data_IF_875040537427
#
_entry.id   IF_875040537427
#
_cell.length_a   1.000
_cell.length_b   1.000
_cell.length_c   1.000
_cell.angle_alpha   90.00
_cell.angle_beta   90.00
_cell.angle_gamma   90.00
#
_symmetry.space_group_name_H-M   'P 1'
#
loop_
_entity.id
_entity.type
_entity.pdbx_description
1 polymer ?
#
# COMPACT_ATOMS: atom_id res chain seq x y z
N UNK A 1 26.30 14.68 -68.15
CA UNK A 1 27.74 15.68 -67.43
C UNK A 1 27.43 14.91 -66.11
N UNK A 2 28.81 14.96 -65.41
CA UNK A 2 29.28 14.02 -64.03
C UNK A 2 28.71 14.66 -62.84
N UNK A 3 28.18 13.42 -61.94
CA UNK A 3 28.52 13.15 -60.44
C UNK A 3 27.85 14.66 -59.25
N UNK A 4 27.30 13.90 -58.42
CA UNK A 4 27.38 13.71 -56.89
C UNK A 4 26.50 13.89 -56.02
N UNK A 5 25.84 12.71 -55.25
CA UNK A 5 25.51 12.57 -54.08
C UNK A 5 24.23 13.35 -53.19
N UNK A 6 23.02 12.70 -52.65
CA UNK A 6 23.40 12.48 -51.73
C UNK A 6 21.73 12.20 -51.21
N UNK A 7 21.56 10.63 -50.36
CA UNK A 7 20.18 10.39 -50.07
C UNK A 7 20.46 10.29 -48.38
N UNK A 8 19.57 11.02 -47.61
CA UNK A 8 19.15 10.90 -46.56
C UNK A 8 18.47 10.31 -46.66
N UNK A 9 18.59 8.96 -46.21
CA UNK A 9 17.10 8.21 -45.06
C UNK A 9 16.57 8.46 -43.49
N UNK A 10 14.89 8.32 -44.02
CA UNK A 10 14.42 8.97 -42.41
C UNK A 10 14.12 7.80 -41.71
N UNK A 11 14.73 7.12 -40.68
CA UNK A 11 14.36 5.77 -40.04
C UNK A 11 13.82 5.99 -38.90
N UNK A 12 12.63 5.54 -38.42
CA UNK A 12 12.31 5.05 -37.19
C UNK A 12 13.51 5.18 -36.10
N UNK A 13 13.12 5.76 -35.10
CA UNK A 13 13.83 5.51 -33.68
C UNK A 13 13.39 4.43 -32.66
N UNK A 14 12.66 2.94 -32.98
CA UNK A 14 12.82 2.27 -32.14
C UNK A 14 13.86 1.77 -30.63
N UNK A 15 13.61 2.37 -29.83
CA UNK A 15 14.76 2.42 -28.90
C UNK A 15 14.75 1.18 -27.88
N UNK A 16 15.40 0.47 -28.69
CA UNK A 16 16.02 -0.59 -28.21
C UNK A 16 16.83 -0.27 -27.31
N UNK A 17 16.48 -0.64 -25.87
CA UNK A 17 17.82 -0.38 -25.29
C UNK A 17 18.75 -1.30 -25.40
N UNK A 18 19.24 -2.61 -26.34
CA UNK A 18 20.14 -3.21 -26.56
C UNK A 18 21.60 -2.68 -25.87
N UNK A 19 21.71 -3.57 -24.31
CA UNK A 19 22.66 -3.35 -23.77
C UNK A 19 24.18 -3.72 -24.71
N UNK A 20 24.78 -3.04 -25.20
CA UNK A 20 26.62 -2.84 -25.20
C UNK A 20 27.17 -2.99 -24.15
N UNK A 21 27.47 -4.30 -23.61
CA UNK A 21 28.14 -4.02 -22.73
C UNK A 21 30.21 -4.69 -23.21
N UNK A 22 29.80 -4.86 -24.11
CA UNK A 22 31.13 -5.40 -25.71
C UNK A 22 31.62 -4.21 -25.70
N UNK A 23 32.38 -3.16 -24.69
CA UNK A 23 33.37 -2.60 -25.37
C UNK A 23 33.78 -0.98 -24.32
N UNK A 24 33.91 -1.21 -23.11
CA UNK A 24 35.28 -0.40 -22.56
C UNK A 24 35.33 -1.17 -21.07
N UNK A 25 36.59 -1.56 -20.55
CA UNK A 25 36.99 -2.21 -18.96
C UNK A 25 37.23 -3.31 -19.06
N UNK A 26 38.36 -3.96 -19.90
CA UNK A 26 38.90 -4.76 -18.77
C UNK A 26 39.77 -4.42 -17.37
N UNK A 27 38.68 -3.77 -16.76
CA UNK A 27 39.02 -3.10 -14.96
C UNK A 27 39.02 -4.35 -14.24
N UNK A 28 40.00 -4.98 -13.46
CA UNK A 28 39.64 -5.72 -12.61
C UNK A 28 38.56 -5.61 -11.94
N UNK A 29 37.76 -7.01 -11.62
CA UNK A 29 36.43 -6.96 -10.84
C UNK A 29 36.60 -6.60 -9.37
N UNK A 30 35.88 -5.14 -8.97
CA UNK A 30 36.52 -4.43 -7.86
C UNK A 30 36.42 -5.24 -6.23
N UNK A 31 36.65 -5.10 -5.49
CA UNK A 31 36.65 -5.58 -4.28
C UNK A 31 35.21 -5.69 -3.55
N UNK A 32 34.55 -4.30 -3.88
CA UNK A 32 32.89 -4.48 -3.41
C UNK A 32 32.33 -5.51 -4.89
N UNK A 33 32.48 -5.64 -5.88
CA UNK A 33 31.77 -6.67 -6.85
C UNK A 33 32.13 -8.20 -6.68
N UNK A 34 33.79 -8.60 -6.43
CA UNK A 34 33.70 -9.80 -6.17
C UNK A 34 32.85 -10.06 -4.78
N UNK A 35 33.01 -9.42 -3.65
CA UNK A 35 32.64 -9.72 -2.56
C UNK A 35 30.45 -10.00 -2.74
N UNK A 36 30.34 -8.82 -3.70
CA UNK A 36 28.67 -8.87 -3.81
C UNK A 36 28.38 -10.52 -4.57
N UNK A 37 29.15 -10.73 -5.26
CA UNK A 37 29.12 -11.86 -6.64
C UNK A 37 29.18 -13.05 -5.15
N UNK A 38 30.35 -13.02 -4.90
CA UNK A 38 30.71 -14.10 -3.41
C UNK A 38 29.24 -14.28 -2.49
N UNK A 39 28.76 -13.65 -2.21
CA UNK A 39 27.41 -13.30 -1.16
C UNK A 39 26.64 -13.67 -1.98
N UNK A 40 25.75 -13.58 -3.41
CA UNK A 40 25.08 -13.79 -3.99
C UNK A 40 25.38 -15.41 -4.37
N UNK A 41 26.27 -16.06 -4.53
CA UNK A 41 26.57 -17.43 -4.81
C UNK A 41 25.98 -18.33 -3.31
N UNK A 42 26.66 -17.44 -2.23
CA UNK A 42 26.20 -18.30 -1.01
C UNK A 42 24.88 -18.16 -0.70
N UNK A 43 24.43 -17.16 -0.56
CA UNK A 43 22.59 -16.92 -0.99
C UNK A 43 21.97 -18.02 -1.71
N UNK A 44 22.32 -18.19 -2.90
CA UNK A 44 21.62 -18.85 -3.51
C UNK A 44 21.80 -20.33 -3.44
N UNK A 45 22.94 -20.37 -3.31
CA UNK A 45 23.50 -21.85 -2.38
C UNK A 45 22.80 -22.39 -1.22
N UNK A 46 22.28 -21.31 -0.73
CA UNK A 46 21.83 -22.16 0.91
C UNK A 46 20.36 -22.05 0.81
N UNK A 47 19.64 -21.54 -0.61
CA UNK A 47 18.35 -21.96 -0.80
C UNK A 47 18.87 -23.24 -1.85
N UNK A 48 19.54 -24.34 -1.61
CA UNK A 48 19.64 -25.68 -2.93
C UNK A 48 19.60 -24.98 -3.93
N UNK A 49 20.36 -23.57 -4.58
CA UNK A 49 19.87 -23.56 -5.94
C UNK A 49 21.52 -23.13 -6.96
N UNK A 50 21.25 -23.42 -7.68
CA UNK A 50 22.92 -23.50 -8.31
C UNK A 50 22.71 -21.81 -9.19
N UNK A 51 23.77 -21.03 -8.66
CA UNK A 51 23.81 -19.24 -9.14
C UNK A 51 24.06 -19.38 -10.41
N UNK A 52 24.67 -19.90 -11.36
CA UNK A 52 25.04 -20.13 -13.15
C UNK A 52 23.65 -20.35 -13.22
N UNK A 53 22.35 -21.59 -13.37
CA UNK A 53 21.68 -21.49 -13.82
C UNK A 53 20.52 -20.81 -13.19
N UNK A 54 20.76 -20.09 -12.20
CA UNK A 54 19.88 -19.30 -12.09
C UNK A 54 19.94 -17.37 -12.37
N UNK A 55 20.91 -17.09 -13.03
CA UNK A 55 21.61 -16.17 -13.89
C UNK A 55 20.38 -17.01 -15.03
N UNK A 56 20.65 -18.29 -15.48
CA UNK A 56 20.06 -18.62 -16.79
C UNK A 56 18.89 -18.38 -16.81
N UNK A 57 17.58 -18.46 -15.94
CA UNK A 57 16.55 -18.28 -15.85
C UNK A 57 16.39 -16.89 -15.78
N UNK A 58 16.96 -16.45 -14.67
CA UNK A 58 16.47 -14.21 -14.74
C UNK A 58 16.82 -13.87 -15.68
N UNK A 59 18.04 -13.91 -16.32
CA UNK A 59 18.54 -13.19 -17.82
C UNK A 59 17.55 -13.45 -19.00
N UNK A 60 16.51 -14.38 -18.82
CA UNK A 60 15.95 -15.04 -20.02
C UNK A 60 17.34 -15.53 -20.82
N UNK A 61 18.04 -16.57 -20.68
CA UNK A 61 18.53 -17.28 -20.95
C UNK A 61 19.99 -16.83 -21.58
N UNK A 62 20.16 -15.25 -21.38
CA UNK A 62 21.37 -14.58 -21.74
C UNK A 62 22.67 -14.79 -21.08
N UNK A 63 22.46 -15.21 -19.80
CA UNK A 63 23.73 -15.03 -18.87
C UNK A 63 24.12 -16.67 -18.64
N UNK A 64 25.01 -17.04 -17.31
CA UNK A 64 24.87 -18.27 -16.84
C UNK A 64 24.68 -19.43 -17.89
N UNK A 65 24.37 -20.29 -17.38
CA UNK A 65 24.33 -21.92 -17.54
C UNK A 65 23.06 -22.38 -17.57
N UNK A 66 22.49 -22.87 -18.66
CA UNK A 66 21.43 -23.83 -18.48
C UNK A 66 21.67 -25.20 -17.47
N UNK A 67 20.28 -25.46 -16.98
CA UNK A 67 20.36 -26.33 -15.90
C UNK A 67 20.21 -27.86 -16.83
N UNK A 68 21.00 -28.78 -16.17
CA UNK A 68 20.80 -29.90 -16.57
C UNK A 68 19.38 -30.97 -16.46
N UNK A 69 18.91 -30.62 -15.45
CA UNK A 69 17.32 -30.99 -15.12
C UNK A 69 16.56 -30.50 -16.67
N UNK A 70 16.37 -29.56 -17.23
CA UNK A 70 15.55 -28.93 -18.18
C UNK A 70 15.27 -27.37 -17.19
N UNK A 71 14.66 -26.38 -17.41
CA UNK A 71 14.49 -25.09 -17.25
C UNK A 71 13.33 -25.04 -16.48
N UNK A 72 12.08 -25.64 -16.76
CA UNK A 72 10.90 -26.01 -15.95
C UNK A 72 11.17 -26.65 -14.94
N UNK A 73 12.05 -27.99 -15.00
CA UNK A 73 12.68 -29.07 -14.16
C UNK A 73 13.12 -28.12 -12.59
N UNK A 74 14.00 -27.17 -13.32
CA UNK A 74 15.10 -26.28 -12.56
C UNK A 74 14.13 -24.98 -11.49
N UNK A 75 13.28 -24.85 -12.63
CA UNK A 75 12.44 -23.31 -12.18
C UNK A 75 11.63 -23.95 -11.60
N UNK A 76 10.81 -24.90 -11.56
CA UNK A 76 9.83 -25.60 -10.02
C UNK A 76 10.51 -26.07 -8.80
N UNK A 77 11.75 -26.55 -9.16
CA UNK A 77 12.80 -26.92 -7.87
C UNK A 77 13.18 -25.40 -7.01
N UNK A 78 13.63 -24.53 -8.18
CA UNK A 78 13.92 -23.70 -7.21
C UNK A 78 13.04 -22.51 -6.87
N UNK A 79 12.00 -22.72 -7.24
CA UNK A 79 10.53 -21.73 -6.84
C UNK A 79 10.50 -22.12 -5.37
N UNK A 80 11.01 -23.04 -4.54
CA UNK A 80 10.05 -23.43 -3.60
C UNK A 80 10.97 -22.83 -2.37
N UNK A 81 12.54 -22.20 -2.72
CA UNK A 81 13.17 -21.59 -2.02
C UNK A 81 13.35 -20.25 -2.63
N UNK A 82 11.74 -20.10 -3.07
CA UNK A 82 12.14 -18.19 -3.47
C UNK A 82 12.08 -17.39 -2.52
N UNK A 83 11.33 -17.31 -1.34
CA UNK A 83 11.54 -16.36 -0.02
C UNK A 83 12.86 -16.55 0.39
N UNK A 84 13.54 -17.57 0.90
CA UNK A 84 14.79 -18.11 1.21
C UNK A 84 16.01 -17.13 0.29
N UNK A 85 15.97 -16.68 -1.05
CA UNK A 85 16.43 -16.37 -1.98
C UNK A 85 16.45 -14.96 -2.03
N UNK A 86 15.04 -14.50 -2.17
CA UNK A 86 14.39 -13.12 -1.67
C UNK A 86 14.71 -12.21 -0.70
N UNK A 87 14.77 -13.09 0.66
CA UNK A 87 15.44 -12.25 1.73
C UNK A 87 16.50 -12.44 1.83
N UNK A 88 17.36 -12.92 1.48
CA UNK A 88 18.67 -13.21 1.33
C UNK A 88 19.37 -11.72 0.54
N UNK A 89 18.50 -12.37 -0.73
CA UNK A 89 19.23 -11.00 -1.68
C UNK A 89 19.24 -9.95 -1.19
N UNK A 90 17.81 -8.98 -0.41
CA UNK A 90 17.52 -7.99 0.29
C UNK A 90 18.75 -7.89 1.22
N UNK A 91 18.97 -8.82 1.98
CA UNK A 91 19.95 -8.65 3.09
C UNK A 91 21.60 -8.08 2.05
N UNK A 92 21.98 -9.04 1.21
CA UNK A 92 23.37 -8.38 0.55
C UNK A 92 23.06 -6.74 0.09
N UNK A 93 22.34 -6.69 -1.12
CA UNK A 93 21.94 -5.14 -1.31
C UNK A 93 21.77 -4.03 -0.81
N UNK A 94 21.38 -4.51 0.62
CA UNK A 94 21.35 -3.86 1.95
C UNK A 94 23.13 -3.07 2.58
N UNK A 95 23.23 -4.63 2.43
CA UNK A 95 24.72 -4.60 2.82
C UNK A 95 25.45 -4.26 2.23
N UNK A 96 25.79 -4.39 0.95
CA UNK A 96 26.21 -3.52 -0.82
C UNK A 96 25.99 -2.18 -0.39
N UNK A 97 24.82 -1.37 0.01
CA UNK A 97 24.45 0.23 0.16
C UNK A 97 25.57 0.50 1.30
N UNK A 98 25.72 0.19 2.36
CA UNK A 98 26.04 0.89 3.36
C UNK A 98 27.40 0.73 3.97
N UNK A 99 28.04 0.05 2.70
CA UNK A 99 29.72 -0.62 2.84
C UNK A 99 30.62 0.24 2.04
N UNK A 100 31.53 0.52 3.25
CA UNK A 100 32.67 1.48 2.72
C UNK A 100 33.64 0.31 1.52
N UNK A 101 33.00 -0.52 1.11
CA UNK A 101 34.20 -1.42 0.53
C UNK A 101 34.09 -0.84 -0.94
N UNK A 102 32.94 0.16 -1.24
CA UNK A 102 32.76 0.22 -2.80
C UNK A 102 32.68 1.79 -2.93
N UNK A 103 34.15 2.15 -3.49
CA UNK A 103 34.74 3.01 -3.68
C UNK A 103 33.72 4.55 -4.58
N UNK A 104 32.69 4.30 -5.24
CA UNK A 104 31.49 4.69 -5.31
C UNK A 104 30.35 5.18 -5.64
N UNK A 105 29.66 5.72 -5.49
CA UNK A 105 28.26 5.81 -5.27
C UNK A 105 27.64 5.74 -6.78
N UNK A 106 28.09 5.41 -8.20
CA UNK A 106 27.69 4.64 -9.02
C UNK A 106 27.89 3.10 -8.95
N UNK A 107 28.95 2.84 -8.53
CA UNK A 107 29.04 1.14 -8.35
C UNK A 107 28.58 0.38 -7.17
N UNK A 108 28.36 1.36 -6.59
CA UNK A 108 27.13 0.89 -4.99
C UNK A 108 25.82 0.96 -5.74
N UNK A 109 25.17 1.74 -7.00
CA UNK A 109 24.14 1.67 -7.57
C UNK A 109 23.85 0.91 -9.06
N UNK A 110 24.62 0.20 -9.45
CA UNK A 110 25.38 -0.56 -10.21
C UNK A 110 24.87 -2.08 -10.02
N UNK A 111 25.71 -1.99 -8.55
CA UNK A 111 25.28 -3.27 -7.52
C UNK A 111 23.94 -3.48 -7.57
N UNK A 112 23.08 -2.72 -6.90
CA UNK A 112 21.66 -2.39 -6.79
C UNK A 112 21.07 -3.08 -7.59
N UNK A 113 20.92 -2.40 -8.85
CA UNK A 113 19.84 -2.57 -10.64
C UNK A 113 20.43 -4.20 -10.94
N UNK A 114 21.78 -5.00 -10.16
CA UNK A 114 22.76 -5.95 -10.19
C UNK A 114 21.55 -7.08 -9.27
N UNK A 115 21.44 -6.40 -8.19
CA UNK A 115 20.46 -7.37 -7.20
C UNK A 115 19.69 -7.29 -7.56
N UNK A 116 18.84 -6.55 -8.08
CA UNK A 116 17.48 -6.60 -8.53
C UNK A 116 17.13 -7.38 -9.47
N UNK A 117 17.93 -7.22 -10.59
CA UNK A 117 17.46 -7.85 -11.78
C UNK A 117 17.62 -9.55 -11.57
N UNK A 118 18.72 -9.82 -10.56
CA UNK A 118 18.78 -10.92 -10.31
C UNK A 118 17.39 -12.25 -9.48
N UNK A 119 17.40 -10.67 -8.51
CA UNK A 119 16.74 -11.08 -7.17
C UNK A 119 15.06 -10.77 -7.54
N UNK A 120 15.25 -9.77 -8.35
CA UNK A 120 13.56 -9.22 -8.73
C UNK A 120 13.09 -10.43 -9.68
N UNK A 121 13.89 -10.91 -10.82
CA UNK A 121 13.48 -11.17 -12.04
C UNK A 121 12.99 -12.74 -11.36
N UNK A 122 13.50 -13.49 -10.26
CA UNK A 122 13.72 -14.56 -10.05
C UNK A 122 12.19 -14.57 -8.78
N UNK A 123 11.99 -13.54 -8.23
CA UNK A 123 10.63 -13.33 -7.73
C UNK A 123 9.55 -13.39 -8.88
N UNK A 124 9.57 -12.44 -10.09
CA UNK A 124 8.77 -12.72 -11.24
C UNK A 124 8.60 -13.86 -11.72
N UNK A 125 9.09 -14.34 -12.12
CA UNK A 125 9.84 -15.80 -12.59
C UNK A 125 8.72 -16.94 -12.38
N UNK A 126 9.04 -17.06 -10.22
CA UNK A 126 8.51 -17.84 -9.34
C UNK A 126 7.25 -17.61 -8.88
N UNK A 127 6.60 -15.95 -9.33
CA UNK A 127 4.98 -15.70 -9.52
C UNK A 127 3.94 -16.85 -9.52
N UNK A 128 3.08 -16.85 -8.68
CA UNK A 128 1.83 -17.81 -8.92
C UNK A 128 1.20 -16.93 -9.82
N UNK A 129 0.30 -17.29 -10.67
CA UNK A 129 -0.59 -16.21 -11.70
C UNK A 129 -1.62 -16.38 -10.89
N UNK A 130 -2.09 -16.32 -9.98
CA UNK A 130 -2.97 -15.41 -8.81
C UNK A 130 -2.43 -14.21 -8.22
N UNK A 131 -1.44 -14.31 -8.55
CA UNK A 131 -1.01 -13.09 -7.57
C UNK A 131 -1.17 -11.54 -8.43
N UNK A 132 -1.21 -11.85 -10.11
CA UNK A 132 -1.23 -11.05 -11.03
C UNK A 132 -3.04 -10.27 -11.19
N UNK A 133 -4.01 -11.56 -10.85
CA UNK A 133 -5.88 -10.99 -10.49
C UNK A 133 -6.10 -10.66 -9.09
N UNK A 134 -5.14 -11.39 -7.91
CA UNK A 134 -5.44 -10.87 -6.53
C UNK A 134 -5.97 -9.87 -6.28
N UNK A 135 -5.75 -8.74 -6.43
CA UNK A 135 -5.66 -7.28 -6.12
C UNK A 135 -7.64 -6.84 -6.53
N UNK A 136 -7.35 -7.17 -8.11
CA UNK A 136 -8.64 -7.10 -8.46
C UNK A 136 -9.64 -8.01 -7.88
N UNK A 137 -9.40 -9.39 -7.50
CA UNK A 137 -10.45 -10.08 -6.94
C UNK A 137 -10.90 -9.71 -5.73
N UNK A 138 -10.22 -9.29 -4.84
CA UNK A 138 -10.41 -8.09 -3.61
C UNK A 138 -11.26 -7.36 -3.86
N UNK A 139 -10.99 -6.30 -4.72
CA UNK A 139 -11.86 -5.37 -5.19
C UNK A 139 -13.16 -5.74 -5.46
N UNK A 140 -13.24 -7.17 -6.51
CA UNK A 140 -14.70 -7.44 -6.38
C UNK A 140 -15.81 -8.56 -5.39
N UNK A 141 -14.67 -8.33 -4.28
CA UNK A 141 -15.62 -8.87 -3.28
C UNK A 141 -16.34 -7.39 -2.41
N UNK A 142 -15.65 -6.27 -2.73
CA UNK A 142 -16.86 -5.47 -2.20
C UNK A 142 -18.25 -5.33 -2.99
N UNK A 143 -18.11 -5.65 -4.18
CA UNK A 143 -18.98 -5.97 -5.37
C UNK A 143 -20.02 -6.80 -5.28
N UNK A 144 -19.54 -7.55 -4.85
CA UNK A 144 -20.09 -9.00 -4.63
C UNK A 144 -20.98 -8.86 -2.96
N UNK A 145 -20.67 -8.38 -2.16
CA UNK A 145 -21.06 -8.11 -0.67
C UNK A 145 -21.95 -7.07 -0.57
N UNK A 146 -21.96 -5.91 -1.46
CA UNK A 146 -22.23 -5.12 -1.74
C UNK A 146 -24.35 -4.82 -2.83
N UNK A 147 -24.25 -6.04 -3.44
CA UNK A 147 -25.05 -6.11 -4.84
C UNK A 147 -26.65 -6.13 -3.96
N UNK A 148 -27.07 -5.99 -2.82
CA UNK A 148 -28.28 -5.61 -2.22
C UNK A 148 -28.73 -4.62 -2.19
N UNK A 149 -28.00 -3.42 -1.98
CA UNK A 149 -28.15 -1.91 -1.46
C UNK A 149 -28.32 -1.21 -2.63
N UNK A 150 -28.43 0.04 -2.79
CA UNK A 150 -28.94 1.17 -3.53
C UNK A 150 -27.25 2.07 -3.56
N UNK A 151 -26.72 1.54 -3.15
CA UNK A 151 -25.18 1.99 -2.43
C UNK A 151 -23.79 1.66 -2.76
N UNK A 152 -23.21 1.81 -3.94
CA UNK A 152 -22.17 1.40 -4.63
C UNK A 152 -20.74 2.47 -3.67
N UNK A 153 -20.18 1.68 -3.33
CA UNK A 153 -19.34 2.29 -2.30
C UNK A 153 -17.68 1.70 -3.39
N UNK A 154 -17.07 2.54 -3.29
CA UNK A 154 -15.81 2.32 -4.55
C UNK A 154 -14.94 1.59 -3.56
N UNK A 155 -14.66 0.44 -4.49
CA UNK A 155 -13.21 -0.47 -4.13
C UNK A 155 -11.95 0.67 -4.01
N UNK A 156 -12.19 1.45 -4.57
CA UNK A 156 -10.69 2.07 -4.92
C UNK A 156 -10.15 2.67 -4.16
N UNK A 157 -11.00 3.25 -3.14
CA UNK A 157 -10.74 3.81 -1.89
C UNK A 157 -9.77 3.20 -0.97
N UNK A 158 -10.47 2.03 -0.67
CA UNK A 158 -10.05 1.09 -0.15
C UNK A 158 -8.20 0.70 -0.35
N UNK A 159 -7.97 0.19 -1.52
CA UNK A 159 -6.74 0.33 -1.54
C UNK A 159 -5.52 0.77 -2.39
N UNK A 160 -5.66 2.35 -2.19
CA UNK A 160 -4.76 3.03 -2.95
C UNK A 160 -3.93 3.59 -1.84
N UNK A 161 -2.47 3.53 -1.80
CA UNK A 161 -1.40 4.18 -0.60
C UNK A 161 -1.02 4.83 0.13
N UNK A 162 -1.33 4.71 1.19
CA UNK A 162 -1.22 6.44 1.84
C UNK A 162 -2.43 6.68 2.03
N UNK A 163 -2.78 6.78 3.26
CA UNK A 163 -3.54 7.37 4.41
C UNK A 163 -4.16 9.12 3.89
N UNK A 164 -4.29 9.45 2.64
CA UNK A 164 -4.43 10.72 1.57
C UNK A 164 -6.52 10.16 1.68
N UNK A 165 -7.21 10.53 2.38
CA UNK A 165 -8.75 10.24 1.92
C UNK A 165 -9.54 9.25 2.14
N UNK A 166 -8.71 8.37 2.73
CA UNK A 166 -9.97 7.55 3.39
C UNK A 166 -10.95 7.85 3.71
N UNK A 167 -11.54 8.75 3.33
CA UNK A 167 -12.66 9.44 3.78
C UNK A 167 -14.03 8.77 3.76
N UNK A 168 -14.43 8.28 2.72
CA UNK A 168 -15.62 7.49 2.54
C UNK A 168 -15.26 6.03 2.47
N UNK A 169 -14.37 5.11 3.11
CA UNK A 169 -13.75 3.79 3.24
C UNK A 169 -15.44 2.87 3.76
N UNK A 170 -16.01 3.20 4.05
CA UNK A 170 -17.70 2.78 4.47
C UNK A 170 -18.35 3.31 4.17
N UNK A 171 -18.17 4.51 2.67
CA UNK A 171 -19.49 5.06 2.33
C UNK A 171 -19.47 6.50 2.61
N UNK A 172 -20.26 7.41 2.23
CA UNK A 172 -20.73 8.74 2.33
C UNK A 172 -22.19 8.78 2.60
N UNK A 173 -22.82 8.26 2.78
CA UNK A 173 -24.29 8.63 3.12
C UNK A 173 -24.67 7.34 4.17
N UNK A 174 -25.82 7.61 4.87
CA UNK A 174 -26.46 6.78 6.09
C UNK A 174 -26.71 5.78 5.62
N UNK A 175 -27.25 5.51 3.90
CA UNK A 175 -27.48 4.34 3.86
C UNK A 175 -26.76 3.74 3.03
N UNK A 176 -25.67 4.12 2.46
CA UNK A 176 -23.97 3.49 1.77
C UNK A 176 -23.86 2.87 3.27
N UNK A 177 -23.36 3.50 4.80
CA UNK A 177 -22.89 2.96 5.56
C UNK A 177 -23.07 2.08 6.29
N UNK A 178 -24.68 2.20 6.31
CA UNK A 178 -25.77 0.96 6.99
C UNK A 178 -25.55 -0.15 6.32
N UNK A 179 -25.89 -0.66 5.11
CA UNK A 179 -25.35 -1.22 3.95
C UNK A 179 -23.87 -1.93 4.21
N UNK A 180 -22.99 -0.96 4.04
CA UNK A 180 -21.89 -1.68 4.59
C UNK A 180 -21.79 -2.50 6.19
N UNK A 181 -22.02 -2.20 6.84
CA UNK A 181 -22.08 -2.44 8.56
C UNK A 181 -23.11 -4.09 8.57
N UNK A 182 -24.18 -3.64 8.12
CA UNK A 182 -24.91 -5.14 7.67
C UNK A 182 -23.93 -6.22 6.86
N UNK A 183 -23.48 -5.64 5.75
CA UNK A 183 -22.64 -6.68 4.92
C UNK A 183 -20.97 -7.29 5.22
N UNK A 184 -20.13 -6.33 6.56
CA UNK A 184 -19.00 -6.30 6.35
C UNK A 184 -18.54 -7.68 6.80
N UNK A 185 -18.85 -8.31 7.28
CA UNK A 185 -18.62 -9.50 7.48
C UNK A 185 -18.36 -10.48 6.38
N UNK A 186 -19.19 -10.32 5.57
CA UNK A 186 -19.29 -11.23 3.91
C UNK A 186 -18.13 -10.76 3.40
N UNK A 187 -18.03 -9.29 3.42
CA UNK A 187 -16.96 -8.61 2.56
C UNK A 187 -15.87 -8.98 3.25
N UNK A 188 -15.37 -9.46 4.11
CA UNK A 188 -13.85 -10.03 5.10
C UNK A 188 -13.68 -11.32 4.78
N UNK A 189 -14.94 -12.16 4.98
CA UNK A 189 -14.64 -13.55 4.86
C UNK A 189 -14.42 -13.92 3.05
N UNK A 190 -15.07 -12.89 2.23
CA UNK A 190 -14.51 -13.01 0.36
C UNK A 190 -13.56 -12.68 0.41
N UNK A 191 -12.75 -11.35 1.35
CA UNK A 191 -11.16 -11.26 0.58
C UNK A 191 -10.14 -12.40 1.42
N UNK A 192 -10.54 -12.68 3.16
CA UNK A 192 -9.98 -14.13 3.36
C UNK A 192 -10.05 -14.64 2.69
N UNK A 193 -11.48 -15.11 1.80
CA UNK A 193 -10.84 -16.58 1.13
C UNK A 193 -10.32 -16.57 -0.49
N UNK A 194 -10.32 -15.27 -0.98
CA UNK A 194 -9.25 -15.00 -2.04
C UNK A 194 -8.10 -14.66 -1.30
N UNK A 195 -7.42 -14.77 -0.78
CA UNK A 195 -5.90 -14.57 -0.16
C UNK A 195 -5.30 -15.84 0.43
N UNK A 196 -6.41 -16.70 0.87
CA UNK A 196 -6.58 -18.04 1.37
C UNK A 196 -6.10 -19.23 0.31
N UNK A 197 -7.04 -19.11 -0.94
CA UNK A 197 -7.03 -19.72 -1.86
C UNK A 197 -5.33 -19.36 -3.20
N UNK A 198 -4.93 -17.94 -3.07
CA UNK A 198 -3.85 -17.72 -3.68
C UNK A 198 -2.46 -18.08 -2.79
N UNK A 199 -1.65 -18.90 -3.95
CA UNK A 199 -0.38 -19.16 -2.50
C UNK A 199 0.55 -18.12 -2.87
N UNK A 200 0.17 -16.88 -3.30
CA UNK A 200 1.31 -15.69 -2.78
C UNK A 200 0.16 -14.70 -1.93
N UNK A 201 -0.95 -15.06 -1.74
CA UNK A 201 -1.52 -14.45 -0.81
C UNK A 201 -1.00 -13.70 0.15
N UNK A 202 -0.56 -14.48 1.10
CA UNK A 202 -0.04 -13.10 2.39
C UNK A 202 1.13 -12.59 1.74
N UNK A 203 2.10 -13.10 0.76
CA UNK A 203 2.80 -12.30 0.23
C UNK A 203 2.64 -10.67 -0.24
N UNK A 204 1.07 -10.89 -0.72
CA UNK A 204 0.48 -9.94 -1.59
C UNK A 204 0.02 -9.04 -0.89
N UNK A 205 -0.54 -9.33 0.84
CA UNK A 205 -1.05 -8.69 1.62
C UNK A 205 -0.35 -8.02 2.03
N UNK A 206 0.74 -8.43 2.29
CA UNK A 206 2.01 -7.54 2.42
C UNK A 206 3.03 -6.83 2.03
N UNK A 207 2.92 -6.97 0.33
CA UNK A 207 3.18 -5.86 -0.74
C UNK A 207 2.53 -4.84 -0.78
N UNK A 208 0.74 -5.19 -0.10
CA UNK A 208 -0.07 -4.26 -0.75
C UNK A 208 -0.28 -3.89 0.54
N UNK A 209 0.31 -4.25 2.00
CA UNK A 209 0.46 -3.01 3.24
C UNK A 209 -0.98 -2.82 4.08
N UNK A 210 -1.42 -4.35 3.56
CA UNK A 210 -2.89 -4.18 4.37
C UNK A 210 -2.90 -5.54 5.31
N UNK A 211 -3.61 -5.25 6.33
CA UNK A 211 -3.40 -6.42 7.75
C UNK A 211 -5.44 -6.60 7.80
N UNK A 212 -6.10 -8.13 7.52
CA UNK A 212 -7.17 -8.38 7.85
C UNK A 212 -7.67 -7.42 9.26
N UNK A 213 -6.96 -7.96 9.81
CA UNK A 213 -6.90 -8.22 11.37
C UNK A 213 -7.40 -6.70 11.84
N UNK A 214 -6.48 -5.76 11.63
CA UNK A 214 -6.23 -4.15 11.43
C UNK A 214 -7.32 -3.49 10.80
N UNK A 215 -7.85 -4.14 9.62
CA UNK A 215 -9.35 -3.80 8.86
C UNK A 215 -10.28 -3.86 9.25
N UNK A 216 -10.34 -5.09 9.86
CA UNK A 216 -11.68 -5.43 10.77
C UNK A 216 -11.91 -5.21 11.96
N UNK A 217 -11.00 -5.00 12.81
CA UNK A 217 -10.57 -3.82 14.13
C UNK A 217 -11.12 -2.59 13.59
N UNK A 218 -10.40 -1.97 12.43
CA UNK A 218 -11.37 -0.27 11.68
C UNK A 218 -12.84 -0.33 11.28
N UNK A 219 -13.03 -1.54 10.55
CA UNK A 219 -14.53 -1.59 10.49
C UNK A 219 -15.49 -1.58 11.23
N UNK A 220 -15.44 -2.51 12.57
CA UNK A 220 -16.45 -2.49 13.78
C UNK A 220 -16.02 -1.47 13.99
N UNK A 221 -15.07 -0.54 14.30
CA UNK A 221 -15.12 1.14 15.22
C UNK A 221 -15.82 1.95 14.41
N UNK A 222 -16.03 1.74 12.83
CA UNK A 222 -16.55 2.92 12.21
C UNK A 222 -18.05 2.52 12.68
N UNK A 223 -18.25 1.17 12.23
CA UNK A 223 -20.02 0.87 12.08
C UNK A 223 -20.59 0.90 13.38
N UNK A 224 -19.23 1.11 14.38
CA UNK A 224 -20.06 1.62 15.67
C UNK A 224 -20.31 2.61 16.06
N UNK A 225 -19.76 3.79 15.14
CA UNK A 225 -20.19 5.27 14.95
C UNK A 225 -20.55 6.38 14.00
N UNK A 226 -21.10 5.68 13.08
CA UNK A 226 -21.27 5.75 11.46
C UNK A 226 -21.92 7.36 11.48
N UNK A 227 -22.44 7.95 12.70
CA UNK A 227 -22.91 9.84 12.43
C UNK A 227 -21.81 10.44 12.84
N UNK A 228 -21.12 9.74 13.63
CA UNK A 228 -19.53 10.59 14.12
C UNK A 228 -18.55 10.75 12.52
N UNK A 229 -18.31 9.32 11.98
CA UNK A 229 -17.69 9.11 10.68
C UNK A 229 -18.09 10.11 9.45
N UNK A 230 -19.58 9.92 9.43
CA UNK A 230 -20.10 10.59 8.06
C UNK A 230 -20.10 12.53 8.24
N UNK A 231 -19.92 13.07 9.76
CA UNK A 231 -19.48 14.14 10.10
C UNK A 231 -17.93 14.80 9.77
N UNK A 232 -17.23 13.78 10.22
CA UNK A 232 -15.68 12.96 10.05
C UNK A 232 -15.82 13.38 8.55
N UNK A 233 -16.37 12.90 7.81
CA UNK A 233 -15.91 13.22 6.16
C UNK A 233 -15.73 14.93 6.14
N UNK A 234 -16.89 15.61 6.67
CA UNK A 234 -17.10 17.27 6.20
C UNK A 234 -15.94 17.73 6.97
N UNK A 235 -15.10 17.04 7.80
CA UNK A 235 -14.26 18.00 8.64
C UNK A 235 -13.01 17.45 7.61
N UNK A 236 -12.74 16.91 7.28
CA UNK A 236 -11.61 15.66 6.24
C UNK A 236 -11.76 16.58 4.93
N UNK A 237 -12.84 16.83 4.31
CA UNK A 237 -12.80 16.96 3.09
C UNK A 237 -12.34 18.10 2.47
N UNK A 238 -11.45 18.83 3.52
CA UNK A 238 -10.81 20.25 2.95
C UNK A 238 -9.51 20.19 3.42
N UNK A 239 -8.53 19.47 2.93
CA UNK A 239 -6.76 19.37 4.36
C UNK A 239 -6.63 21.43 3.78
N UNK A 240 -6.56 21.69 5.50
CA UNK A 240 -5.36 22.79 5.63
C UNK A 240 -4.04 22.76 4.72
N UNK A 241 -3.30 23.87 4.51
CA UNK A 241 -2.07 23.99 3.79
C UNK A 241 -1.11 23.06 4.73
N UNK A 242 -1.21 23.03 6.07
CA UNK A 242 -0.27 22.57 7.15
C UNK A 242 -0.84 21.30 6.94
N UNK A 243 -1.93 20.64 6.90
CA UNK A 243 -2.18 19.16 6.56
C UNK A 243 -1.82 18.82 5.16
N UNK A 244 -1.26 19.42 3.89
CA UNK A 244 -1.21 19.14 2.82
C UNK A 244 0.34 19.10 2.87
N UNK A 245 1.22 19.96 4.07
CA UNK A 245 2.66 19.37 4.32
C UNK A 245 2.94 18.42 4.82
N UNK A 246 1.76 17.67 5.51
CA UNK A 246 2.27 16.55 6.46
C UNK A 246 1.93 15.38 5.08
N UNK A 247 0.80 15.58 4.45
CA UNK A 247 0.62 14.77 3.33
C UNK A 247 1.77 14.68 2.34
N UNK A 248 2.41 15.79 1.35
CA UNK A 248 3.67 15.78 1.05
C UNK A 248 4.85 15.03 1.58
N UNK A 249 5.31 15.65 3.02
CA UNK A 249 6.34 14.99 3.54
C UNK A 249 5.95 13.08 3.73
N UNK A 250 4.98 12.68 3.88
CA UNK A 250 4.79 11.53 3.82
C UNK A 250 4.93 10.86 2.61
N UNK A 251 4.88 11.13 1.25
CA UNK A 251 4.62 10.96 -0.08
C UNK A 251 6.37 11.10 -0.41
N UNK A 252 6.90 11.94 0.07
CA UNK A 252 8.06 12.17 0.02
C UNK A 252 9.08 10.59 0.55
N UNK A 253 8.31 10.04 1.68
CA UNK A 253 9.10 9.42 2.73
C UNK A 253 8.81 8.31 2.21
N UNK A 254 7.61 7.89 1.54
CA UNK A 254 6.94 6.24 1.23
C UNK A 254 7.45 6.14 -0.31
N UNK A 255 7.66 7.34 -1.05
CA UNK A 255 7.87 7.57 -2.69
C UNK A 255 9.61 6.72 -1.88
N UNK A 256 10.47 7.49 -1.49
CA UNK A 256 11.83 7.13 -1.07
C UNK A 256 11.97 5.38 -0.87
N UNK A 257 11.20 5.49 0.29
CA UNK A 257 10.77 3.89 0.91
C UNK A 257 11.08 2.63 -0.57
N UNK A 258 9.61 3.09 -0.71
CA UNK A 258 9.35 2.35 -2.37
C UNK A 258 10.53 2.35 -3.47
N UNK A 259 11.44 3.73 -3.61
CA UNK A 259 12.64 3.40 -4.17
C UNK A 259 13.63 2.21 -3.78
N UNK A 260 13.25 2.25 -2.51
CA UNK A 260 15.09 1.64 -1.65
C UNK A 260 14.80 -0.31 -1.46
N UNK A 261 13.30 -0.05 -1.64
CA UNK A 261 12.49 -1.60 -1.88
C UNK A 261 12.46 -1.72 -3.19
N UNK A 262 12.31 -1.18 -4.11
CA UNK A 262 12.75 -2.04 -6.00
C UNK A 262 13.94 -2.10 -5.73
N UNK A 263 14.92 -1.74 -5.12
CA UNK A 263 16.05 -1.51 -4.95
C UNK A 263 16.91 -2.74 -4.58
N UNK A 264 15.71 -3.54 -3.48
CA UNK A 264 16.13 -4.66 -2.51
C UNK A 264 16.83 -4.46 -1.54
N UNK A 265 17.18 -2.89 -1.44
CA UNK A 265 17.96 -2.75 -0.57
C UNK A 265 17.52 -2.10 1.04
N UNK A 266 16.28 -2.95 1.28
CA UNK A 266 16.09 -2.81 2.76
C UNK A 266 15.57 -4.52 3.00
N UNK A 267 15.96 -5.01 4.48
CA UNK A 267 15.39 -5.65 4.68
C UNK A 267 14.05 -5.82 4.66
N UNK A 268 13.50 -6.74 5.16
CA UNK A 268 11.80 -7.02 5.68
C UNK A 268 11.87 -5.74 7.02
N UNK A 269 12.57 -6.10 7.80
CA UNK A 269 12.39 -5.62 9.01
C UNK A 269 12.77 -3.97 9.35
N UNK A 270 13.71 -3.23 8.30
CA UNK A 270 13.64 -2.19 8.07
C UNK A 270 12.83 -1.65 6.99
N UNK A 271 12.17 -1.91 6.46
CA UNK A 271 10.63 -1.56 5.57
C UNK A 271 10.00 -1.49 6.88
N UNK A 272 9.97 -2.55 7.86
CA UNK A 272 8.64 -2.59 8.77
C UNK A 272 8.56 -1.49 9.48
N UNK A 273 10.01 -1.09 9.89
CA UNK A 273 10.17 -0.05 10.82
C UNK A 273 10.16 1.11 9.98
N UNK A 274 10.53 1.53 9.16
CA UNK A 274 10.48 2.70 8.24
C UNK A 274 8.86 2.66 8.16
N UNK A 275 7.90 1.96 8.18
CA UNK A 275 6.52 1.79 7.18
C UNK A 275 5.88 2.05 8.89
N UNK A 276 6.37 1.94 9.75
CA UNK A 276 5.93 2.23 11.39
C UNK A 276 5.98 3.90 11.60
N UNK A 277 7.27 4.06 11.23
CA UNK A 277 8.28 5.14 11.52
C UNK A 277 7.38 6.23 10.67
N UNK A 278 7.03 5.94 9.31
CA UNK A 278 6.44 6.59 8.56
C UNK A 278 4.91 7.57 8.78
N UNK A 279 4.36 6.14 9.29
CA UNK A 279 2.65 6.41 9.28
C UNK A 279 2.73 7.19 10.42
N UNK A 280 3.42 6.51 11.79
CA UNK A 280 3.11 7.18 13.76
C UNK A 280 3.69 8.95 13.06
N UNK A 281 4.72 9.07 11.88
CA UNK A 281 5.34 10.64 12.18
C UNK A 281 3.84 11.30 11.39
N UNK A 282 3.14 10.67 10.54
CA UNK A 282 1.98 10.97 9.96
C UNK A 282 0.79 11.64 10.70
N UNK A 283 0.60 10.66 11.67
CA UNK A 283 -0.45 10.44 12.42
C UNK A 283 -0.43 11.91 13.28
N UNK A 284 0.65 12.32 14.19
CA UNK A 284 1.43 12.68 14.76
C UNK A 284 0.82 14.19 13.68
N UNK A 285 1.75 14.49 12.57
CA UNK A 285 1.51 15.75 12.08
C UNK A 285 0.17 16.15 11.57
N UNK A 286 -0.46 15.23 10.88
CA UNK A 286 -1.62 15.04 10.43
C UNK A 286 -2.63 15.72 11.71
N UNK A 287 -2.65 14.73 12.73
CA UNK A 287 -4.09 15.11 13.32
C UNK A 287 -3.55 16.39 14.80
N UNK A 288 -2.42 16.50 14.63
CA UNK A 288 -1.60 18.00 15.01
C UNK A 288 -2.48 19.22 14.31
N UNK A 289 -2.32 19.19 13.49
CA UNK A 289 -2.68 20.12 11.93
C UNK A 289 -4.19 20.20 12.30
N UNK A 290 -4.87 19.15 12.19
CA UNK A 290 -6.78 19.28 12.50
C UNK A 290 -7.06 19.82 13.86
N UNK A 291 -6.17 19.15 14.41
CA UNK A 291 -6.86 20.00 16.37
C UNK A 291 -6.49 21.59 15.59
N UNK A 292 -5.25 22.10 15.66
CA UNK A 292 -4.98 23.73 15.19
C UNK A 292 -6.00 23.85 14.47
N UNK A 293 -6.46 23.35 13.50
CA UNK A 293 -7.44 23.99 12.76
C UNK A 293 -8.66 24.37 13.00
N UNK A 294 -9.83 25.67 13.57
CA UNK A 294 -10.46 25.94 14.39
C UNK A 294 -11.92 25.82 13.08
N UNK A 295 -11.92 24.33 12.50
CA UNK A 295 -13.28 24.46 11.60
C UNK A 295 -14.37 23.89 12.17
N UNK A 296 -15.64 24.32 12.43
CA UNK A 296 -17.07 23.91 13.28
C UNK A 296 -17.52 22.68 12.94
N UNK A 297 -16.67 21.97 11.77
CA UNK A 297 -17.13 20.24 11.70
C UNK A 297 -16.46 19.83 12.22
N UNK A 298 -14.95 20.30 12.73
CA UNK A 298 -13.87 19.20 13.07
C UNK A 298 -13.78 19.31 14.96
N UNK A 299 -15.04 19.05 15.23
CA UNK A 299 -14.99 18.60 16.95
C UNK A 299 -14.69 17.90 17.00
N UNK A 300 -13.66 17.27 18.70
CA UNK A 300 -12.54 16.72 19.41
C UNK A 300 -12.99 15.54 18.84
N UNK A 301 -14.36 15.24 19.37
CA UNK A 301 -15.28 13.49 18.67
C UNK A 301 -14.65 12.94 17.38
N UNK A 302 -14.60 14.14 16.49
CA UNK A 302 -14.37 13.35 15.28
C UNK A 302 -13.26 12.96 15.14
N UNK A 303 -12.32 14.28 15.73
CA UNK A 303 -10.82 14.04 15.63
C UNK A 303 -10.27 12.84 16.33
N UNK A 304 -10.79 12.59 17.43
CA UNK A 304 -10.81 11.66 18.10
C UNK A 304 -11.35 10.27 17.59
N UNK A 305 -12.46 9.92 16.99
CA UNK A 305 -12.96 9.03 16.23
C UNK A 305 -11.54 8.43 15.40
N UNK A 306 -10.97 9.55 14.23
CA UNK A 306 -10.51 9.74 13.34
C UNK A 306 -8.63 9.03 14.19
N UNK A 307 -8.63 9.26 15.21
CA UNK A 307 -7.23 9.14 15.96
C UNK A 307 -7.29 7.59 16.31
N UNK A 308 -8.61 7.27 17.09
CA UNK A 308 -8.87 5.86 17.41
C UNK A 308 -8.65 5.24 16.19
N UNK A 309 -9.06 5.45 14.73
CA UNK A 309 -9.39 4.69 13.41
C UNK A 309 -7.73 4.30 12.97
N UNK A 310 -6.52 5.54 13.22
CA UNK A 310 -5.62 5.28 12.81
C UNK A 310 -5.08 4.18 13.71
N UNK A 311 -5.24 4.42 14.72
CA UNK A 311 -4.92 3.52 15.90
C UNK A 311 -5.07 2.19 15.46
N UNK A 312 -6.15 2.02 15.50
CA UNK A 312 -6.63 0.44 15.04
C UNK A 312 -6.39 -0.16 13.45
N UNK A 313 -6.16 0.60 12.67
CA UNK A 313 -5.23 0.07 11.12
C UNK A 313 -3.74 -0.07 11.83
N UNK A 314 -3.00 0.29 12.18
CA UNK A 314 -1.76 0.11 13.08
C UNK A 314 -1.44 -1.32 13.31
N UNK A 315 -0.69 -2.17 12.06
CA UNK A 315 -0.42 -3.72 12.21
C UNK A 315 0.46 -4.30 13.69
N UNK A 316 0.14 -4.86 14.84
CA UNK A 316 0.64 -5.07 15.99
C UNK A 316 2.05 -5.23 16.08
N UNK A 317 3.02 -5.11 14.94
CA UNK A 317 4.21 -5.55 14.86
C UNK A 317 4.46 -4.00 14.78
N UNK A 318 4.27 -2.59 14.36
CA UNK A 318 4.40 -1.23 14.72
C UNK A 318 4.18 -1.16 16.63
N UNK A 319 2.69 -1.65 17.01
CA UNK A 319 2.65 -1.44 18.16
C UNK A 319 3.81 -2.12 19.08
N UNK A 320 4.62 -3.01 18.80
CA UNK A 320 5.60 -3.96 19.50
C UNK A 320 7.22 -2.89 19.09
N UNK A 321 7.40 -2.53 17.83
CA UNK A 321 8.73 -1.66 17.68
C UNK A 321 8.88 -0.37 17.71
N UNK A 322 7.29 0.48 18.24
CA UNK A 322 7.71 2.03 18.79
C UNK A 322 6.29 1.78 20.16
N UNK A 323 6.35 0.78 21.13
CA UNK A 323 5.59 1.14 21.91
C UNK A 323 4.81 2.21 23.12
N UNK A 324 6.29 3.60 22.90
CA UNK A 324 5.86 4.66 23.86
C UNK A 324 5.36 5.65 22.81
N UNK A 325 5.84 5.81 21.56
CA UNK A 325 5.19 6.21 20.51
C UNK A 325 3.68 6.03 19.96
N UNK A 326 3.37 4.80 19.95
CA UNK A 326 1.86 4.29 19.88
C UNK A 326 1.58 4.94 21.31
N UNK A 327 1.79 4.61 22.30
CA UNK A 327 1.11 4.64 23.50
C UNK A 327 0.79 6.59 23.72
N UNK A 328 1.53 6.89 23.34
CA UNK A 328 1.32 8.67 23.05
C UNK A 328 0.18 8.77 22.41
N UNK A 329 0.32 8.63 21.07
CA UNK A 329 -0.79 8.60 20.20
C UNK A 329 -2.49 8.39 20.51
N UNK A 330 -2.35 6.51 20.53
CA UNK A 330 -2.97 5.75 20.66
C UNK A 330 -3.43 5.30 22.47
N UNK A 331 -3.49 6.49 23.11
CA UNK A 331 -3.80 6.66 24.31
C UNK A 331 -5.79 7.08 24.32
N UNK A 332 -6.65 5.82 24.91
CA UNK A 332 -8.07 6.24 25.10
C UNK A 332 -8.15 7.89 25.31
N UNK A 333 -7.55 8.38 26.12
CA UNK A 333 -7.69 10.32 26.43
C UNK A 333 -7.22 10.90 25.44
N UNK A 334 -6.85 10.51 24.15
CA UNK A 334 -6.83 11.16 22.37
C UNK A 334 -8.66 10.73 21.98
N UNK A 335 -9.39 9.82 22.17
CA UNK A 335 -10.49 9.29 21.67
C UNK A 335 -11.55 10.11 21.54
N UNK A 336 -11.92 10.98 22.99
CA UNK A 336 -12.96 11.53 22.88
C UNK A 336 -14.55 11.13 22.67
N UNK A 337 -14.25 9.33 23.84
CA UNK A 337 -15.36 8.82 23.45
C UNK A 337 -16.53 9.31 23.73
N UNK A 338 -16.18 9.61 25.14
CA UNK A 338 -17.67 10.37 26.05
C UNK A 338 -18.31 11.42 25.33
N UNK A 339 -17.66 11.95 24.46
CA UNK A 339 -18.16 13.29 23.43
C UNK A 339 -18.86 12.83 22.39
N UNK A 340 -18.96 11.35 21.95
CA UNK A 340 -19.27 10.79 20.72
C UNK A 340 -20.81 10.65 20.82
N UNK A 341 -21.26 10.81 22.00
CA UNK A 341 -22.44 11.02 22.55
C UNK A 341 -23.92 11.83 21.72
N UNK A 342 -23.06 13.13 21.46
CA UNK A 342 -23.72 14.18 21.02
C UNK A 342 -24.13 13.92 19.44
N UNK A 343 -23.78 12.91 18.59
CA UNK A 343 -23.94 12.41 17.24
C UNK A 343 -24.56 11.59 17.05
N UNK A 344 -25.37 10.81 18.55
CA UNK A 344 -25.97 9.61 18.51
C UNK A 344 -27.48 10.19 18.07
N UNK A 345 -27.88 11.55 18.21
CA UNK A 345 -29.18 11.63 18.16
C UNK A 345 -29.52 12.49 16.81
N UNK A 346 -28.81 12.47 15.85
CA UNK A 346 -29.02 13.01 14.34
C UNK A 346 -29.69 11.84 13.29
N UNK A 347 -30.45 11.19 13.98
CA UNK A 347 -31.11 10.22 13.47
C UNK A 347 -32.61 10.69 13.31
N UNK A 348 -33.22 10.87 11.90
CA UNK A 348 -34.39 11.48 11.79
C UNK A 348 -35.15 12.24 12.98
N UNK A 349 -34.74 13.83 12.38
CA UNK A 349 -36.17 14.44 12.85
C UNK A 349 -36.69 14.71 11.09
N UNK A 350 -37.10 13.90 10.60
CA UNK A 350 -38.54 14.49 9.33
C UNK A 350 -39.31 15.68 10.16
N UNK A 351 -39.01 16.79 9.63
CA UNK A 351 -39.66 18.12 10.08
C UNK A 351 -41.34 18.13 9.11
N UNK A 352 -42.35 16.87 10.14
CA UNK A 352 -43.40 17.01 9.70
C UNK A 352 -44.03 18.10 10.39
N UNK A 353 -44.31 19.60 10.22
CA UNK A 353 -44.25 20.67 10.68
C UNK A 353 -45.31 21.86 9.32
N UNK A 354 -45.97 20.82 8.73
CA UNK A 354 -46.49 21.55 7.96
C UNK A 354 -48.13 21.10 7.17
N UNK A 355 -48.90 20.52 8.42
CA UNK A 355 -50.32 20.05 8.27
C UNK A 355 -50.82 20.39 9.49
N UNK A 356 -50.45 21.42 10.04
CA UNK A 356 -51.73 22.18 11.57
C UNK A 356 -52.22 23.41 11.43
N UNK A 357 -52.21 24.21 10.06
CA UNK A 357 -52.53 25.71 9.92
C UNK A 357 -53.78 25.66 8.07
N UNK A 358 -54.47 24.31 8.25
CA UNK A 358 -55.35 24.42 7.44
C UNK A 358 -56.43 24.23 7.54
N UNK A 359 -57.38 24.23 8.93
CA UNK A 359 -58.12 24.39 9.90
C UNK A 359 -58.82 25.33 10.26
N UNK A 360 -58.59 26.67 9.97
CA UNK A 360 -58.97 27.98 10.70
C UNK A 360 -59.74 29.06 9.72
N UNK A 361 -59.84 28.45 8.39
CA UNK A 361 -60.08 29.48 7.25
C UNK A 361 -61.40 28.88 6.78
N UNK A 362 -62.28 27.90 7.22
CA UNK A 362 -63.90 27.26 6.83
C UNK A 362 -65.03 27.68 7.70
N UNK A 363 -65.21 28.63 8.55
CA UNK A 363 -65.95 28.68 9.11
C UNK A 363 -66.83 30.53 8.94
N UNK A 364 -66.95 31.08 8.18
CA UNK A 364 -67.18 32.56 8.17
C UNK A 364 -68.44 32.21 6.24
N UNK A 365 -69.09 31.97 5.94
CA UNK A 365 -70.63 32.17 4.97
C UNK A 365 -71.67 31.41 5.23
N UNK A 366 -72.13 31.39 6.56
CA UNK A 366 -73.79 30.82 6.40
C UNK A 366 -74.66 31.53 7.60
N UNK A 367 -74.98 33.43 7.32
CA UNK A 367 -76.43 33.00 7.35
C UNK A 367 -76.69 34.39 7.88
N UNK A 368 -77.93 34.61 6.68
CA UNK A 368 -78.78 35.42 6.51
C UNK A 368 -78.70 36.84 6.51
#
# INVERSE_FOLDING_TARGET
>A
MAIKQLLAAGCFVVLVVLFDLATCQQGSNSQCQQTFVNNAMKCVQNGSVNYQNLLYLTSNRSRGSAPPEGTEAFKNRACLSRMTIDSCGKMIAATMRNSTMCMSPMEQQQLMLTAASIFGEFDRVCAHPCRYTLTQEIRQCFSYSMKGGNSQINPQTFLDEASRGRGSIIGSTHEQVHDFCLNRQSLLSCIKNKINICPDGQYMMKKMKIDIMSLERAFDLLCQHPNVYLHGLQCFNDPTQEVQVCYREMDNKLTNMQILERQQTLTDQQIYMQECSIRLSLMDCEMGAWRRRQHAPCHPAILGLHTELECRLLPDYCMNLFPSLVQQHCSPMNFHQEQRAQFAGAASTTITLTTLFAMLFVSVFARS
#
